data_IF_286631568415
#
_entry.id   IF_286631568415
#
_cell.length_a   1.000
_cell.length_b   1.000
_cell.length_c   1.000
_cell.angle_alpha   90.00
_cell.angle_beta   90.00
_cell.angle_gamma   90.00
#
_symmetry.space_group_name_H-M   'P 1'
#
loop_
_entity.id
_entity.type
_entity.pdbx_description
1 polymer ?
#
# COMPACT_ATOMS: atom_id res chain seq x y z
N UNK A 1 27.64 -64.56 47.82
CA UNK A 1 27.03 -64.73 46.33
C UNK A 1 25.86 -64.25 46.27
N UNK A 2 25.45 -62.43 45.92
CA UNK A 2 24.51 -62.37 45.74
C UNK A 2 24.19 -60.35 45.69
N UNK A 3 24.74 -59.85 44.91
CA UNK A 3 24.76 -58.59 44.77
C UNK A 3 23.09 -57.84 44.45
N UNK A 4 23.12 -56.79 44.99
CA UNK A 4 22.70 -55.27 44.50
C UNK A 4 22.10 -54.49 45.74
N UNK A 5 23.26 -53.66 46.00
CA UNK A 5 22.81 -52.33 45.99
C UNK A 5 21.99 -51.50 46.55
N UNK A 6 21.99 -50.75 47.52
CA UNK A 6 21.30 -49.43 48.10
C UNK A 6 21.43 -48.29 47.27
N UNK A 7 20.50 -47.09 47.56
CA UNK A 7 20.62 -45.84 47.44
C UNK A 7 19.35 -44.74 47.35
N UNK A 8 18.58 -44.62 48.38
CA UNK A 8 19.13 -43.24 48.89
C UNK A 8 18.45 -42.01 48.40
N UNK A 9 17.49 -41.72 48.98
CA UNK A 9 16.38 -40.69 48.32
C UNK A 9 17.06 -39.43 48.74
N UNK A 10 17.13 -38.13 47.91
CA UNK A 10 17.54 -36.82 48.46
C UNK A 10 16.80 -36.40 47.34
N UNK A 11 16.02 -35.54 48.49
CA UNK A 11 15.16 -34.58 47.91
C UNK A 11 15.50 -33.03 47.39
N UNK A 12 15.55 -33.28 46.10
CA UNK A 12 15.79 -32.09 45.33
C UNK A 12 14.76 -30.84 44.95
N UNK A 13 14.44 -30.30 45.17
CA UNK A 13 13.07 -29.36 45.17
C UNK A 13 13.60 -28.09 43.81
N UNK A 14 13.47 -28.48 43.09
CA UNK A 14 13.55 -27.39 41.86
C UNK A 14 12.22 -26.41 41.52
N UNK A 15 12.42 -25.34 42.24
CA UNK A 15 11.34 -24.59 41.31
C UNK A 15 11.78 -23.84 40.26
N UNK A 16 11.34 -24.42 39.09
CA UNK A 16 10.74 -24.24 37.95
C UNK A 16 9.83 -22.99 37.69
N UNK A 17 10.76 -22.02 37.35
CA UNK A 17 9.77 -20.68 37.33
C UNK A 17 9.73 -20.75 35.89
N UNK A 18 8.08 -21.41 35.39
CA UNK A 18 7.47 -21.42 33.78
C UNK A 18 7.68 -20.23 33.63
N UNK A 19 8.61 -19.35 32.54
CA UNK A 19 8.31 -18.33 31.73
C UNK A 19 7.23 -18.52 31.36
N UNK A 20 5.66 -18.39 31.38
CA UNK A 20 4.82 -18.29 30.34
C UNK A 20 4.93 -16.97 29.50
N UNK A 21 5.47 -17.97 28.31
CA UNK A 21 5.53 -17.14 27.33
C UNK A 21 4.05 -16.85 27.01
N UNK A 22 3.09 -15.42 26.95
CA UNK A 22 2.31 -15.18 26.67
C UNK A 22 1.80 -15.14 25.32
N UNK A 23 2.19 -16.78 24.56
CA UNK A 23 1.75 -17.04 23.41
C UNK A 23 0.27 -17.41 23.69
N UNK A 24 -0.44 -17.46 23.30
CA UNK A 24 -2.16 -17.66 23.44
C UNK A 24 -2.54 -18.69 22.63
N UNK A 25 -2.49 -20.30 23.06
CA UNK A 25 -2.83 -21.48 22.22
C UNK A 25 -4.01 -21.51 21.20
N UNK A 26 -4.56 -20.45 21.45
CA UNK A 26 -5.91 -20.31 20.42
C UNK A 26 -5.80 -19.22 19.54
N UNK A 27 -5.06 -17.95 19.70
CA UNK A 27 -4.58 -17.13 18.53
C UNK A 27 -4.13 -17.62 17.03
N UNK A 28 -5.34 -18.23 16.36
CA UNK A 28 -4.78 -18.89 15.05
C UNK A 28 -3.85 -17.80 14.15
N UNK A 29 -2.78 -17.47 13.63
CA UNK A 29 -2.19 -17.40 13.02
C UNK A 29 -2.43 -16.97 11.32
N UNK A 30 -3.47 -17.70 11.04
CA UNK A 30 -4.14 -17.48 9.83
C UNK A 30 -5.36 -16.11 9.54
N UNK A 31 -5.55 -15.51 9.05
CA UNK A 31 -6.86 -14.95 8.37
C UNK A 31 -7.91 -15.45 7.41
N UNK A 32 -7.27 -16.54 6.54
CA UNK A 32 -8.19 -16.82 5.62
C UNK A 32 -7.42 -18.06 4.77
N UNK A 33 -8.31 -19.57 4.71
CA UNK A 33 -7.21 -19.90 3.43
C UNK A 33 -8.31 -20.25 2.19
N UNK A 34 -7.80 -20.46 1.40
CA UNK A 34 -8.18 -20.52 0.53
C UNK A 34 -7.21 -22.01 -0.95
N UNK A 35 -8.20 -22.75 -1.03
CA UNK A 35 -7.34 -24.34 -1.49
C UNK A 35 -6.22 -24.35 -0.29
N UNK A 36 -5.01 -24.76 -1.07
CA UNK A 36 -3.85 -24.56 -0.57
C UNK A 36 -2.74 -23.63 0.10
N UNK A 37 -3.61 -22.22 -0.48
CA UNK A 37 -3.06 -21.11 -0.23
C UNK A 37 -3.49 -20.78 1.33
N UNK A 38 -2.38 -19.98 2.18
CA UNK A 38 -2.75 -19.55 3.30
C UNK A 38 -2.55 -17.62 3.59
N UNK A 39 -3.72 -17.29 3.69
CA UNK A 39 -3.53 -16.04 4.22
C UNK A 39 -3.43 -15.60 5.54
N UNK A 40 -2.13 -15.29 6.28
CA UNK A 40 -1.10 -14.81 7.23
C UNK A 40 -2.15 -13.51 7.91
N UNK A 41 -2.41 -13.56 8.92
CA UNK A 41 -2.53 -12.36 10.29
C UNK A 41 -1.72 -11.00 10.08
N UNK A 42 -0.72 -11.60 9.59
CA UNK A 42 0.42 -11.12 9.22
C UNK A 42 0.77 -10.07 8.00
N UNK A 43 0.26 -11.01 7.01
CA UNK A 43 0.14 -10.34 5.62
C UNK A 43 -1.09 -9.59 5.49
N UNK A 44 -2.37 -10.22 6.08
CA UNK A 44 -3.47 -9.20 6.19
C UNK A 44 -3.02 -7.98 7.12
N UNK A 45 -2.81 -7.74 7.83
CA UNK A 45 -2.31 -6.67 8.45
C UNK A 45 -1.65 -5.87 7.40
N UNK A 46 -0.26 -6.35 7.19
CA UNK A 46 0.52 -5.61 6.14
C UNK A 46 0.06 -4.65 5.06
N UNK A 47 -0.94 -5.84 4.29
CA UNK A 47 -1.63 -4.81 3.12
C UNK A 47 -2.87 -3.67 3.74
N UNK A 48 -3.18 -4.55 4.70
CA UNK A 48 -4.32 -3.30 5.38
C UNK A 48 -3.72 -1.78 5.52
N UNK A 49 -2.50 -2.41 6.53
CA UNK A 49 -1.79 -1.00 6.86
C UNK A 49 -1.56 -0.45 5.08
N UNK A 50 -0.85 -1.00 5.04
CA UNK A 50 -0.17 -0.42 3.76
C UNK A 50 -0.96 0.30 2.63
N UNK A 51 -2.21 -0.07 2.58
CA UNK A 51 -3.55 0.76 1.61
C UNK A 51 -4.13 1.54 2.67
N UNK A 52 -4.48 1.72 3.95
CA UNK A 52 -5.17 2.54 3.97
C UNK A 52 -4.29 3.80 4.58
N UNK A 53 -2.72 3.54 4.73
CA UNK A 53 -1.71 4.97 4.86
C UNK A 53 -1.79 5.27 3.32
N UNK A 54 -1.47 4.37 2.69
CA UNK A 54 -1.68 5.52 1.12
C UNK A 54 -2.62 5.95 0.35
N UNK A 55 -3.67 5.44 1.18
CA UNK A 55 -5.13 6.26 0.67
C UNK A 55 -5.72 7.42 1.60
N UNK A 56 -5.37 7.65 2.77
CA UNK A 56 -5.74 8.45 3.82
C UNK A 56 -4.21 9.55 4.25
N UNK A 57 -3.05 9.12 3.29
CA UNK A 57 -2.06 9.97 3.68
C UNK A 57 -1.46 10.18 4.99
N UNK A 58 -1.81 8.79 5.76
CA UNK A 58 -1.04 8.42 6.92
C UNK A 58 0.61 7.96 7.15
N UNK A 59 1.14 7.82 7.79
CA UNK A 59 2.38 7.79 8.20
C UNK A 59 2.22 6.74 9.62
N UNK A 60 1.27 6.64 10.72
CA UNK A 60 1.53 5.52 11.44
C UNK A 60 0.21 4.62 11.14
N UNK A 61 0.43 3.49 11.87
CA UNK A 61 -0.80 2.55 12.39
C UNK A 61 -1.74 2.70 12.94
N UNK A 62 -1.42 3.81 13.97
CA UNK A 62 -1.93 4.09 15.21
C UNK A 62 -3.06 5.15 15.04
N UNK A 63 -2.35 6.17 13.83
CA UNK A 63 -3.44 7.16 13.01
C UNK A 63 -4.60 6.33 12.38
N UNK A 64 -4.16 5.11 11.44
CA UNK A 64 -5.01 4.10 11.00
C UNK A 64 -6.10 3.85 11.63
N UNK A 65 -6.04 3.34 13.39
CA UNK A 65 -6.77 2.84 14.28
C UNK A 65 -7.16 3.33 14.69
N UNK A 66 -7.20 4.73 14.57
CA UNK A 66 -7.78 5.94 15.42
C UNK A 66 -8.94 6.19 14.61
N UNK A 67 -8.94 6.35 13.30
CA UNK A 67 -9.50 6.20 12.55
C UNK A 67 -10.89 5.29 11.84
N UNK A 68 -10.15 4.09 11.89
CA UNK A 68 -11.16 2.50 11.74
C UNK A 68 -12.06 2.77 13.44
N UNK A 69 -12.15 3.85 14.60
CA UNK A 69 -13.05 3.47 15.81
C UNK A 69 -14.36 4.58 14.95
N UNK A 70 -14.30 5.53 14.12
CA UNK A 70 -14.98 6.07 13.61
C UNK A 70 -16.32 5.59 12.41
N UNK A 71 -17.52 5.58 12.94
CA UNK A 71 -18.26 4.30 12.22
C UNK A 71 -18.59 4.82 11.32
N UNK A 72 -18.83 6.59 10.76
CA UNK A 72 -19.55 7.45 9.70
C UNK A 72 -17.79 7.62 8.78
N UNK A 73 -16.55 7.36 9.26
CA UNK A 73 -15.48 7.60 8.84
C UNK A 73 -15.31 6.16 7.64
N UNK A 74 -15.17 5.39 8.59
CA UNK A 74 -15.58 3.55 7.92
C UNK A 74 -16.86 3.45 6.72
N UNK A 75 -17.69 4.12 6.82
CA UNK A 75 -18.60 4.24 5.78
C UNK A 75 -18.07 5.13 4.60
N UNK A 76 -17.02 5.86 4.82
CA UNK A 76 -16.68 6.72 3.79
C UNK A 76 -15.67 6.19 3.30
N UNK A 77 -14.89 5.68 3.72
CA UNK A 77 -13.63 4.20 3.81
C UNK A 77 -13.86 3.04 3.82
N UNK A 78 -14.37 2.14 3.17
CA UNK A 78 -14.42 0.86 3.93
C UNK A 78 -13.32 -0.32 3.94
N UNK A 79 -12.20 0.34 3.34
CA UNK A 79 -10.94 -0.05 3.86
C UNK A 79 -10.57 -0.12 4.69
N UNK A 80 -11.01 0.39 5.49
CA UNK A 80 -10.57 0.83 6.91
C UNK A 80 -11.97 -0.67 8.05
N UNK A 81 -12.31 -1.07 7.78
CA UNK A 81 -13.24 -2.18 7.98
C UNK A 81 -12.60 -3.34 7.46
N UNK A 82 -11.59 -3.48 9.19
CA UNK A 82 -10.64 -4.86 8.28
C UNK A 82 -11.01 -6.68 8.13
N UNK A 83 -12.67 -6.54 7.72
CA UNK A 83 -12.87 -8.06 7.58
C UNK A 83 -13.79 -7.31 6.43
N UNK A 84 -14.44 -6.64 6.01
CA UNK A 84 -14.57 -6.11 4.28
C UNK A 84 -13.40 -5.77 3.35
N UNK A 85 -12.10 -5.78 3.98
CA UNK A 85 -10.75 -5.34 3.33
C UNK A 85 -10.19 -7.01 3.44
N UNK A 86 -10.41 -7.87 4.38
CA UNK A 86 -9.91 -9.51 3.78
C UNK A 86 -10.89 -9.61 3.24
N UNK A 87 -12.05 -10.01 3.15
CA UNK A 87 -13.15 -10.29 2.08
C UNK A 87 -12.39 -9.80 0.62
N UNK A 88 -11.96 -8.71 0.41
CA UNK A 88 -11.59 -7.90 -0.89
C UNK A 88 -10.17 -8.50 -1.19
N UNK A 89 -9.45 -8.90 -0.65
CA UNK A 89 -8.22 -9.88 -0.90
C UNK A 89 -8.60 -11.61 -1.03
N UNK A 90 -9.20 -11.93 -0.34
CA UNK A 90 -10.30 -13.28 -1.26
C UNK A 90 -10.80 -13.55 -2.46
N UNK A 91 -11.60 -12.29 -2.38
CA UNK A 91 -11.74 -12.23 -3.46
C UNK A 91 -11.26 -11.76 -4.60
N UNK A 92 -9.92 -11.00 -4.59
CA UNK A 92 -9.29 -10.92 -5.85
C UNK A 92 -8.17 -12.17 -5.65
N UNK A 93 -8.22 -12.99 -4.75
CA UNK A 93 -7.37 -14.05 -5.17
C UNK A 93 -8.07 -14.91 -5.60
N UNK A 94 -9.05 -15.26 -5.01
CA UNK A 94 -10.70 -16.76 -5.97
C UNK A 94 -9.93 -15.61 -7.54
N UNK A 95 -10.33 -14.91 -8.01
CA UNK A 95 -10.18 -14.62 -9.02
C UNK A 95 -8.93 -14.40 -9.96
N UNK A 96 -8.01 -14.13 -9.30
CA UNK A 96 -6.36 -14.44 -9.46
C UNK A 96 -6.23 -15.55 -10.20
N UNK A 97 -6.44 -17.01 -8.86
CA UNK A 97 -6.28 -18.13 -9.34
C UNK A 97 -6.82 -18.81 -10.38
N UNK A 98 -8.88 -18.01 -10.79
CA UNK A 98 -9.03 -18.52 -11.77
C UNK A 98 -8.68 -17.87 -12.82
N UNK A 99 -8.14 -16.75 -13.01
CA UNK A 99 -7.28 -16.28 -14.12
C UNK A 99 -6.30 -16.76 -14.78
N UNK A 100 -5.23 -17.47 -13.75
CA UNK A 100 -4.25 -18.43 -13.54
C UNK A 100 -4.55 -19.69 -14.25
N UNK A 101 -5.34 -20.38 -14.37
CA UNK A 101 -6.19 -21.31 -14.79
C UNK A 101 -6.94 -21.57 -15.98
N UNK A 102 -7.21 -20.62 -16.43
CA UNK A 102 -7.93 -20.09 -17.66
C UNK A 102 -6.99 -20.36 -18.89
N UNK A 103 -7.08 -21.02 -19.55
CA UNK A 103 -6.31 -21.09 -20.76
C UNK A 103 -6.38 -20.18 -21.96
N UNK A 104 -8.21 -20.01 -21.83
CA UNK A 104 -8.51 -18.61 -23.05
C UNK A 104 -7.85 -17.14 -22.46
N UNK A 105 -7.06 -17.26 -21.65
CA UNK A 105 -6.28 -16.23 -21.20
C UNK A 105 -5.18 -15.61 -21.47
N UNK A 106 -4.87 -14.59 -23.13
CA UNK A 106 -3.50 -14.33 -23.47
C UNK A 106 -2.13 -13.99 -22.10
N UNK A 107 -1.47 -14.88 -21.69
CA UNK A 107 -0.62 -14.86 -20.89
C UNK A 107 0.70 -13.88 -21.35
N UNK A 108 1.07 -13.70 -22.37
CA UNK A 108 1.94 -12.56 -22.79
C UNK A 108 1.19 -11.14 -22.64
N UNK A 109 0.20 -11.08 -23.21
CA UNK A 109 -0.66 -9.58 -22.49
C UNK A 109 -0.81 -9.20 -21.63
N UNK A 110 -1.31 -10.36 -20.98
CA UNK A 110 -1.73 -10.31 -19.36
C UNK A 110 -0.05 -9.81 -18.38
N UNK A 111 0.63 -10.47 -18.71
CA UNK A 111 2.04 -9.89 -18.14
C UNK A 111 2.18 -8.44 -18.63
N UNK A 112 2.46 -8.57 -19.84
CA UNK A 112 2.62 -6.55 -20.30
C UNK A 112 2.18 -5.46 -20.02
N UNK A 113 0.76 -6.22 -19.78
CA UNK A 113 -0.11 -5.47 -18.33
C UNK A 113 0.44 -4.84 -16.89
N UNK A 114 0.94 -6.00 -16.65
CA UNK A 114 1.78 -6.51 -15.27
C UNK A 114 2.68 -5.62 -15.04
N UNK A 115 3.57 -5.21 -16.12
CA UNK A 115 4.87 -4.59 -16.53
C UNK A 115 4.57 -3.19 -16.71
N UNK A 116 3.93 -3.14 -17.57
CA UNK A 116 3.48 -1.78 -17.50
C UNK A 116 2.68 -0.68 -16.23
N UNK A 117 1.59 -1.67 -15.33
CA UNK A 117 1.19 -1.08 -13.88
C UNK A 117 2.54 -1.11 -12.55
N UNK A 118 3.56 -2.19 -13.26
CA UNK A 118 4.71 -2.17 -12.23
C UNK A 118 5.52 -0.72 -12.01
N UNK A 119 5.60 -0.15 -13.56
CA UNK A 119 6.43 0.85 -13.93
C UNK A 119 5.53 1.99 -13.42
N UNK A 120 4.51 2.24 -13.68
CA UNK A 120 3.50 3.50 -13.22
C UNK A 120 3.38 3.07 -11.34
N UNK A 121 3.18 2.48 -10.79
CA UNK A 121 2.95 1.82 -9.26
C UNK A 121 4.07 2.33 -8.70
N UNK A 122 5.20 1.64 -9.02
CA UNK A 122 6.93 2.43 -8.59
C UNK A 122 7.18 3.85 -8.93
N UNK A 123 6.58 3.86 -10.01
CA UNK A 123 6.73 5.21 -10.48
C UNK A 123 6.08 6.66 -9.08
N UNK A 124 5.09 6.19 -9.48
CA UNK A 124 3.86 7.29 -8.19
C UNK A 124 4.51 6.95 -7.21
N UNK A 125 4.54 5.82 -6.40
CA UNK A 125 4.91 5.80 -4.96
C UNK A 125 6.22 6.29 -4.30
N UNK A 126 7.30 6.21 -5.36
CA UNK A 126 8.66 6.64 -4.94
C UNK A 126 8.47 7.92 -5.21
N UNK A 127 8.19 8.61 -6.38
CA UNK A 127 8.24 10.52 -6.40
C UNK A 127 7.06 11.20 -5.44
N UNK A 128 6.33 10.24 -4.90
CA UNK A 128 5.23 10.99 -3.99
C UNK A 128 5.87 10.89 -2.55
N UNK A 129 6.42 9.78 -2.39
CA UNK A 129 7.45 10.06 -0.83
C UNK A 129 8.78 10.57 -0.99
N UNK A 130 9.20 10.93 -2.51
CA UNK A 130 10.46 11.38 -2.28
C UNK A 130 10.20 13.06 -2.72
N UNK A 131 8.89 13.42 -2.98
CA UNK A 131 8.82 15.07 -3.21
C UNK A 131 7.82 15.45 -2.59
N UNK A 132 7.14 14.63 -1.86
CA UNK A 132 5.98 15.50 -0.58
C UNK A 132 6.59 16.57 0.26
N UNK A 133 7.26 15.65 0.86
CA UNK A 133 7.92 17.04 1.89
C UNK A 133 8.31 18.06 1.49
N UNK A 134 8.88 18.14 -0.31
CA UNK A 134 9.34 19.23 -0.66
C UNK A 134 7.80 20.88 -1.14
N UNK A 135 6.51 19.93 -1.22
CA UNK A 135 5.48 20.66 -2.23
C UNK A 135 4.37 21.10 -0.73
N UNK A 136 4.75 22.61 -1.02
CA UNK A 136 4.62 23.57 0.14
C UNK A 136 3.47 24.57 -0.66
N UNK A 137 2.14 24.21 0.05
CA UNK A 137 1.19 25.69 -0.84
C UNK A 137 1.40 26.66 0.18
N UNK A 138 1.43 27.94 0.04
CA UNK A 138 1.01 29.28 0.61
C UNK A 138 -0.39 29.53 0.65
N UNK A 139 -0.98 30.19 1.48
CA UNK A 139 -2.51 30.66 1.44
C UNK A 139 -2.42 31.42 1.01
N UNK A 140 -1.81 32.35 0.51
CA UNK A 140 -1.43 33.57 -0.66
C UNK A 140 -2.16 32.47 -1.96
N UNK A 141 -1.11 31.83 -2.37
CA UNK A 141 -1.11 31.15 -3.47
C UNK A 141 -2.77 30.44 -3.65
N UNK A 142 -3.45 29.58 -2.59
CA UNK A 142 -4.61 29.49 -2.45
C UNK A 142 -5.97 30.73 -2.49
N UNK A 143 -5.83 31.62 -2.22
CA UNK A 143 -6.74 32.41 -1.93
C UNK A 143 -6.33 33.11 -3.31
N UNK A 144 -5.59 33.23 -4.11
CA UNK A 144 -5.63 33.61 -5.42
C UNK A 144 -5.53 33.02 -6.62
N UNK A 145 -6.13 31.30 -6.12
CA UNK A 145 -6.41 30.56 -6.95
C UNK A 145 -7.82 30.07 -7.08
N UNK A 146 -8.14 30.22 -5.91
CA UNK A 146 -9.59 30.42 -5.79
C UNK A 146 -10.35 31.63 -6.27
N UNK A 147 -10.15 32.79 -5.88
CA UNK A 147 -10.13 33.93 -6.76
C UNK A 147 -10.46 33.80 -8.18
N UNK A 148 -9.47 33.26 -8.28
CA UNK A 148 -9.61 32.97 -10.19
C UNK A 148 -10.55 32.37 -10.52
N UNK A 149 -10.78 30.79 -9.77
CA UNK A 149 -11.96 29.99 -10.21
C UNK A 149 -12.76 30.19 -9.63
N UNK A 150 -13.33 30.95 -8.73
CA UNK A 150 -14.19 31.31 -7.74
C UNK A 150 -15.75 31.05 -9.05
N UNK A 151 -15.78 31.49 -9.87
CA UNK A 151 -17.09 31.36 -10.86
C UNK A 151 -17.21 29.64 -10.87
N UNK A 152 -16.11 29.02 -11.06
CA UNK A 152 -16.08 27.57 -11.42
C UNK A 152 -16.63 26.30 -10.24
N UNK A 153 -16.13 27.41 -8.68
CA UNK A 153 -16.20 26.69 -7.30
C UNK A 153 -17.46 27.29 -6.57
N UNK A 154 -18.67 27.91 -7.07
CA UNK A 154 -20.26 28.09 -6.70
C UNK A 154 -21.01 27.28 -5.81
N UNK A 155 -20.42 25.93 -6.33
CA UNK A 155 -21.11 24.71 -6.41
C UNK A 155 -20.67 24.25 -4.53
N UNK A 156 -20.21 24.73 -4.22
CA UNK A 156 -19.34 24.42 -3.12
C UNK A 156 -19.04 25.30 -2.21
N UNK A 157 -19.21 25.44 -0.76
CA UNK A 157 -19.45 25.96 0.53
C UNK A 157 -17.52 26.86 0.08
N UNK A 158 -17.61 27.82 0.89
CA UNK A 158 -16.24 28.64 0.69
C UNK A 158 -14.72 27.66 0.97
N UNK A 159 -14.98 26.57 2.73
CA UNK A 159 -14.35 26.05 2.83
C UNK A 159 -14.22 24.99 2.12
N UNK A 160 -14.72 24.03 1.65
CA UNK A 160 -14.74 23.26 0.54
C UNK A 160 -14.10 23.33 -0.42
N UNK A 161 -14.21 24.78 -1.14
CA UNK A 161 -13.99 25.02 -2.26
C UNK A 161 -11.95 25.34 -2.26
N UNK A 162 -12.14 25.92 -0.59
CA UNK A 162 -10.13 26.49 -0.67
C UNK A 162 -9.62 24.99 -0.47
N UNK A 163 -9.95 24.09 0.53
CA UNK A 163 -9.52 22.93 0.42
C UNK A 163 -9.35 21.71 -0.68
N UNK A 164 -10.48 21.96 -2.03
CA UNK A 164 -10.19 21.81 -3.33
C UNK A 164 -8.95 22.28 -4.42
N UNK A 165 -9.05 23.81 -4.05
CA UNK A 165 -7.69 24.82 -4.43
C UNK A 165 -6.38 24.26 -3.67
N UNK A 166 -6.24 24.10 -2.80
CA UNK A 166 -4.91 23.68 -1.78
C UNK A 166 -5.12 22.68 -2.35
N UNK A 167 -5.69 21.52 -2.43
CA UNK A 167 -5.33 19.59 -3.18
C UNK A 167 -4.77 19.91 -4.52
N UNK A 168 -5.13 20.62 -5.26
CA UNK A 168 -4.93 20.92 -6.99
C UNK A 168 -3.83 21.63 -7.15
N UNK A 169 -3.77 22.98 -6.65
CA UNK A 169 -2.39 23.39 -6.11
C UNK A 169 -0.89 22.18 -6.01
N UNK A 170 -1.33 21.38 -4.88
CA UNK A 170 -0.29 20.85 -4.48
C UNK A 170 -0.10 19.47 -5.19
N UNK A 171 -0.83 19.09 -6.19
CA UNK A 171 -1.39 17.80 -7.25
C UNK A 171 -0.45 18.61 -8.35
N UNK A 172 -0.89 19.65 -8.93
CA UNK A 172 0.07 20.53 -9.66
C UNK A 172 1.56 20.81 -9.58
N UNK A 173 1.94 21.36 -8.10
CA UNK A 173 3.29 21.52 -7.98
C UNK A 173 4.09 19.93 -7.97
N UNK A 174 3.23 19.14 -7.33
CA UNK A 174 4.08 17.36 -7.02
C UNK A 174 4.13 17.07 -8.60
N UNK A 175 3.31 17.34 -9.71
CA UNK A 175 3.36 16.77 -10.86
C UNK A 175 4.74 17.47 -12.04
N UNK A 176 4.42 18.86 -11.49
CA UNK A 176 5.87 19.40 -11.79
C UNK A 176 7.26 18.99 -11.28
N UNK A 177 6.93 19.16 -10.16
CA UNK A 177 8.71 18.49 -9.55
C UNK A 177 9.32 17.28 -9.97
N UNK A 178 7.67 16.43 -10.06
CA UNK A 178 7.76 14.93 -10.53
C UNK A 178 8.67 14.90 -11.76
N UNK A 179 8.01 15.83 -12.74
CA UNK A 179 8.64 15.67 -13.79
C UNK A 179 10.10 16.21 -14.31
N UNK A 180 9.78 17.14 -13.54
CA UNK A 180 11.86 17.89 -13.76
C UNK A 180 12.73 16.70 -12.72
N UNK A 181 12.63 16.08 -11.81
CA UNK A 181 12.78 14.81 -11.38
C UNK A 181 13.31 13.95 -12.48
N UNK A 182 12.13 13.55 -13.17
CA UNK A 182 12.39 12.34 -13.64
C UNK A 182 13.28 12.57 -14.78
N UNK A 183 13.63 14.09 -15.74
CA UNK A 183 14.00 14.23 -16.36
C UNK A 183 15.54 14.23 -16.37
N UNK A 184 15.75 14.54 -14.33
CA UNK A 184 17.41 14.19 -14.19
C UNK A 184 17.59 13.14 -13.72
N UNK A 185 16.79 12.33 -13.96
CA UNK A 185 16.92 10.38 -13.83
C UNK A 185 17.51 10.32 -15.30
N UNK A 186 16.89 10.79 -16.27
CA UNK A 186 16.82 10.59 -17.61
C UNK A 186 18.63 10.84 -17.72
N UNK A 187 18.67 12.12 -17.68
CA UNK A 187 19.92 12.33 -18.31
C UNK A 187 21.40 11.83 -17.50
N UNK A 188 20.83 11.26 -16.39
CA UNK A 188 22.08 10.37 -15.87
C UNK A 188 22.40 9.09 -15.96
N UNK A 189 20.77 8.46 -16.53
CA UNK A 189 20.57 7.16 -17.11
C UNK A 189 21.43 6.53 -18.51
N UNK A 190 21.48 7.57 -19.53
CA UNK A 190 22.50 7.14 -20.58
C UNK A 190 21.12 6.48 -21.23
N UNK A 191 19.81 6.69 -21.42
CA UNK A 191 18.77 5.85 -21.98
C UNK A 191 19.08 6.55 -23.64
N UNK A 192 19.47 5.26 -24.06
CA UNK A 192 19.47 5.26 -25.76
C UNK A 192 18.41 5.11 -26.68
N UNK A 193 17.64 5.65 -27.63
CA UNK A 193 17.31 5.19 -28.33
C UNK A 193 17.01 5.32 -29.98
N UNK A 194 18.14 4.75 -30.17
CA UNK A 194 18.32 4.94 -31.67
C UNK A 194 17.68 3.77 -32.18
N UNK A 195 18.12 2.49 -31.81
CA UNK A 195 16.79 1.49 -32.27
C UNK A 195 15.36 2.14 -32.59
N UNK A 196 14.71 2.16 -31.74
CA UNK A 196 13.60 2.66 -31.92
C UNK A 196 13.59 3.50 -33.10
N UNK A 197 14.17 4.93 -33.24
CA UNK A 197 14.52 5.93 -34.26
C UNK A 197 14.43 4.96 -35.35
N UNK A 198 15.36 3.94 -35.72
CA UNK A 198 15.46 3.35 -36.83
C UNK A 198 14.69 2.51 -37.16
N UNK A 199 14.06 2.11 -36.34
CA UNK A 199 12.55 1.10 -36.64
C UNK A 199 11.29 2.25 -37.15
N UNK A 200 11.30 3.45 -36.71
CA UNK A 200 10.51 4.72 -37.22
C UNK A 200 10.87 5.14 -38.25
N UNK A 201 12.04 5.11 -38.84
CA UNK A 201 12.43 5.40 -40.45
C UNK A 201 12.14 4.74 -41.29
N UNK A 202 12.52 3.29 -40.85
CA UNK A 202 12.43 2.18 -41.46
C UNK A 202 10.37 1.85 -42.05
N UNK A 203 9.72 2.33 -41.04
CA UNK A 203 8.25 2.34 -41.64
C UNK A 203 7.74 3.38 -41.79
N UNK A 204 8.09 4.59 -42.65
CA UNK A 204 8.27 5.60 -43.37
C UNK A 204 7.50 6.59 -42.49
N UNK A 205 8.02 6.66 -40.94
CA UNK A 205 7.16 7.61 -40.09
C UNK A 205 8.30 8.25 -39.44
#
# INVERSE_FOLDING_TARGET
>A
MKIRYSVLTALFVSAIMFFISCDNPFSRDWAAKIGSETITMKELNRFYYTQNKLSLEKESNEEIDKLALDPMFVQMHPTLNKQLFLDSIINGKVVYNAAMEDSSIDRDEMNAFIELQKYQIVTQYYLYKKLKSKIVVTEDEVNEYYTKYKSKLSKYTANEAIELCRKDLQNRKLMYESNRYVDELKQKSGVNRDGFKEYMTKQGK
#
